data_IF_942630631537
#
_entry.id   IF_942630631537
#
_cell.length_a   1.000
_cell.length_b   1.000
_cell.length_c   1.000
_cell.angle_alpha   90.00
_cell.angle_beta   90.00
_cell.angle_gamma   90.00
#
_symmetry.space_group_name_H-M   'P 1'
#
loop_
_entity.id
_entity.type
_entity.pdbx_description
1 polymer ?
#
# COMPACT_ATOMS: atom_id res chain seq x y z
N UNK A 1 -19.42 11.20 -3.68
CA UNK A 1 -18.46 11.25 -4.84
C UNK A 1 -17.40 11.76 -4.80
N UNK A 2 -16.37 11.00 -5.50
CA UNK A 2 -15.15 12.00 -5.98
C UNK A 2 -15.45 12.52 -7.03
N UNK A 3 -16.00 13.37 -7.40
CA UNK A 3 -15.60 14.56 -8.29
C UNK A 3 -14.61 14.71 -8.94
N UNK A 4 -14.65 13.97 -10.78
CA UNK A 4 -14.17 14.98 -11.57
C UNK A 4 -14.92 15.55 -11.88
N UNK A 5 -15.08 17.19 -11.73
CA UNK A 5 -16.09 17.89 -12.63
C UNK A 5 -16.83 17.62 -13.99
N UNK A 6 -18.10 17.32 -13.50
CA UNK A 6 -19.42 17.12 -14.47
C UNK A 6 -20.16 16.42 -13.83
N UNK A 7 -20.25 14.77 -12.87
CA UNK A 7 -21.48 14.05 -12.96
C UNK A 7 -22.22 14.54 -11.77
N UNK A 8 -21.22 14.55 -10.90
CA UNK A 8 -21.78 13.94 -9.09
C UNK A 8 -22.13 15.81 -8.79
N UNK A 9 -22.94 16.36 -9.15
CA UNK A 9 -23.12 17.67 -8.34
C UNK A 9 -24.55 18.10 -7.73
N UNK A 10 -25.17 16.81 -7.68
CA UNK A 10 -26.07 16.31 -6.98
C UNK A 10 -25.73 15.15 -5.10
N UNK A 11 -24.72 14.93 -5.23
CA UNK A 11 -24.57 14.12 -3.94
C UNK A 11 -23.93 14.95 -2.69
N UNK A 12 -25.22 14.66 -1.94
CA UNK A 12 -25.00 15.27 -0.61
C UNK A 12 -23.84 15.22 0.01
N UNK A 13 -23.23 14.48 -0.19
CA UNK A 13 -21.58 14.51 0.93
C UNK A 13 -20.64 13.82 -0.49
N UNK A 14 -19.80 14.86 -0.42
CA UNK A 14 -18.51 14.89 -1.60
C UNK A 14 -17.23 15.24 -0.93
N UNK A 15 -16.11 14.92 -1.75
CA UNK A 15 -14.86 15.49 -1.82
C UNK A 15 -14.88 16.65 -3.20
N UNK A 16 -14.38 17.93 -2.51
CA UNK A 16 -13.43 18.69 -3.49
C UNK A 16 -12.09 18.88 -3.49
N UNK A 17 -11.68 19.28 -4.89
CA UNK A 17 -9.96 19.46 -4.63
C UNK A 17 -9.07 18.57 -4.03
N UNK A 18 -9.14 17.08 -4.03
CA UNK A 18 -8.49 16.37 -4.25
C UNK A 18 -7.52 16.30 -4.33
N UNK A 19 -6.23 16.67 -3.19
CA UNK A 19 -4.90 16.61 -3.43
C UNK A 19 -3.77 15.41 -2.74
N UNK A 20 -2.85 15.05 -3.31
CA UNK A 20 -2.30 13.88 -2.55
C UNK A 20 -0.85 14.72 -2.03
N UNK A 21 -0.43 14.59 -1.43
CA UNK A 21 0.25 14.97 -0.14
C UNK A 21 1.66 13.87 0.11
N UNK A 22 2.84 14.15 0.47
CA UNK A 22 3.87 13.61 0.95
C UNK A 22 3.32 12.29 2.17
N UNK A 23 2.45 12.28 2.91
CA UNK A 23 1.67 11.67 4.27
C UNK A 23 0.69 11.35 3.83
N UNK A 24 0.19 11.27 2.82
CA UNK A 24 -1.15 11.20 2.89
C UNK A 24 -2.62 11.92 1.78
N UNK A 25 -3.43 12.21 2.01
CA UNK A 25 -4.48 13.07 0.92
C UNK A 25 -5.24 14.21 1.95
N UNK A 26 -5.20 15.11 0.88
CA UNK A 26 -6.46 16.51 1.49
C UNK A 26 -6.89 16.66 0.63
N UNK A 27 -8.39 17.11 0.65
CA UNK A 27 -9.45 17.22 0.24
C UNK A 27 -10.32 18.30 0.85
N UNK A 28 -11.55 19.08 0.56
CA UNK A 28 -12.19 19.89 1.04
C UNK A 28 -13.39 18.78 0.95
N UNK A 29 -14.06 19.08 2.03
CA UNK A 29 -15.20 17.70 2.69
C UNK A 29 -16.06 19.08 2.79
N UNK A 30 -17.41 18.67 1.92
CA UNK A 30 -18.64 19.44 1.38
C UNK A 30 -19.56 18.25 1.58
N UNK A 31 -20.60 18.97 3.21
CA UNK A 31 -21.65 18.57 3.75
C UNK A 31 -23.15 19.41 3.41
N UNK A 32 -24.13 19.24 3.72
CA UNK A 32 -25.13 19.80 3.86
C UNK A 32 -25.50 21.23 4.68
N UNK A 33 -24.61 20.84 5.65
CA UNK A 33 -24.54 21.57 6.65
C UNK A 33 -23.27 22.68 6.98
N UNK A 34 -22.39 22.40 5.92
CA UNK A 34 -21.13 23.37 5.73
C UNK A 34 -19.96 22.63 4.94
N UNK A 35 -18.62 23.18 4.79
CA UNK A 35 -17.34 22.97 4.27
C UNK A 35 -16.68 22.95 5.52
N UNK A 36 -15.70 21.62 5.30
CA UNK A 36 -14.54 21.43 6.39
C UNK A 36 -12.96 21.03 5.33
N UNK A 37 -11.72 20.83 6.05
CA UNK A 37 -10.89 20.41 5.32
C UNK A 37 -10.75 19.59 6.13
N UNK A 38 -10.49 18.16 5.55
CA UNK A 38 -9.60 17.15 5.86
C UNK A 38 -8.31 16.71 5.07
N UNK A 39 -7.46 16.29 5.82
CA UNK A 39 -6.25 15.96 5.74
C UNK A 39 -6.02 14.68 6.31
N UNK A 40 -5.44 13.96 5.79
CA UNK A 40 -5.77 12.11 6.31
C UNK A 40 -4.32 11.48 6.05
N UNK A 41 -3.90 10.75 6.50
CA UNK A 41 -2.92 9.63 6.53
C UNK A 41 -3.13 8.69 5.24
N UNK A 42 -4.53 8.30 5.30
CA UNK A 42 -4.83 7.23 4.26
C UNK A 42 -4.60 7.55 2.89
N UNK A 43 -4.42 6.84 2.39
CA UNK A 43 -3.88 6.56 0.87
C UNK A 43 -5.10 6.25 -0.40
N UNK A 44 -5.46 6.64 -1.69
CA UNK A 44 -5.44 6.39 -2.55
C UNK A 44 -6.72 6.85 -2.63
N UNK A 45 -7.95 7.06 -3.55
CA UNK A 45 -9.25 7.17 -3.95
C UNK A 45 -10.30 6.60 -3.24
N UNK A 46 -10.37 5.40 -3.54
CA UNK A 46 -11.22 4.34 -2.59
C UNK A 46 -11.14 4.82 -1.13
N UNK A 47 -9.78 5.11 -0.37
CA UNK A 47 -10.26 5.41 0.79
C UNK A 47 -10.93 6.85 1.18
N UNK A 48 -10.92 7.64 0.55
CA UNK A 48 -11.40 9.24 0.25
C UNK A 48 -12.61 8.49 0.13
N UNK A 49 -13.55 7.90 -1.07
CA UNK A 49 -14.66 7.10 -1.19
C UNK A 49 -15.27 6.63 0.78
N UNK A 50 -14.38 5.72 0.85
CA UNK A 50 -14.66 5.31 2.33
C UNK A 50 -15.08 6.02 3.39
N UNK A 51 -14.33 7.47 3.33
CA UNK A 51 -14.09 8.49 4.28
C UNK A 51 -15.38 9.40 3.77
N UNK A 52 -15.87 9.01 2.59
CA UNK A 52 -17.62 9.72 2.31
C UNK A 52 -18.56 9.11 3.04
N UNK A 53 -18.51 8.16 2.90
CA UNK A 53 -19.69 6.96 3.48
C UNK A 53 -19.28 7.14 5.37
N UNK A 54 -18.33 7.09 5.63
CA UNK A 54 -18.48 7.98 7.35
C UNK A 54 -19.03 9.71 7.37
N UNK A 55 -18.48 9.94 6.56
CA UNK A 55 -18.84 11.10 6.88
C UNK A 55 -20.70 11.29 6.51
N UNK A 56 -21.10 10.67 5.64
CA UNK A 56 -22.49 10.57 5.47
C UNK A 56 -23.12 10.07 7.13
N UNK A 57 -22.49 8.93 7.65
CA UNK A 57 -23.32 8.74 8.88
C UNK A 57 -23.01 9.52 9.87
N UNK A 58 -21.72 10.09 10.35
CA UNK A 58 -21.10 11.03 11.46
C UNK A 58 -22.52 12.27 11.01
N UNK A 59 -22.75 12.72 10.14
CA UNK A 59 -23.55 13.94 9.04
C UNK A 59 -25.21 13.53 9.85
N UNK A 60 -25.64 12.28 9.63
CA UNK A 60 -26.51 11.53 9.77
C UNK A 60 -26.95 11.87 11.24
N UNK A 61 -25.89 11.58 12.50
CA UNK A 61 -25.88 11.97 13.25
C UNK A 61 -26.14 13.21 14.02
N UNK A 62 -26.36 13.96 13.36
CA UNK A 62 -25.96 15.57 13.66
C UNK A 62 -24.81 16.46 13.88
N UNK A 63 -23.65 15.70 13.31
CA UNK A 63 -22.25 16.11 13.51
C UNK A 63 -21.75 18.10 12.40
N UNK A 64 -21.74 18.88 13.12
CA UNK A 64 -21.05 19.67 12.40
C UNK A 64 -19.83 19.01 11.24
N UNK A 65 -19.55 19.71 10.14
CA UNK A 65 -18.69 19.84 9.28
C UNK A 65 -17.24 19.84 9.56
N UNK A 66 -17.15 20.67 10.48
CA UNK A 66 -15.55 20.81 11.31
C UNK A 66 -15.32 19.57 12.11
N UNK A 67 -16.66 19.24 13.03
CA UNK A 67 -16.30 18.03 13.86
C UNK A 67 -16.19 16.39 12.92
N UNK A 68 -16.93 16.41 12.12
CA UNK A 68 -16.91 15.14 11.28
C UNK A 68 -15.30 15.38 10.55
N UNK A 69 -14.40 16.67 9.87
CA UNK A 69 -13.24 16.81 9.39
C UNK A 69 -12.24 16.59 10.18
N UNK A 70 -12.58 16.28 11.80
CA UNK A 70 -11.64 16.43 12.92
C UNK A 70 -11.46 15.11 12.74
N UNK A 71 -12.62 14.51 13.20
CA UNK A 71 -12.70 12.78 13.07
C UNK A 71 -12.06 11.95 11.92
N UNK A 72 -12.40 12.27 10.55
CA UNK A 72 -12.20 12.01 9.92
C UNK A 72 -10.46 11.97 9.62
N UNK A 73 -9.42 13.25 9.65
CA UNK A 73 -8.46 13.65 10.05
C UNK A 73 -7.85 12.96 11.08
N UNK A 74 -8.34 11.81 12.06
CA UNK A 74 -7.87 11.62 13.14
C UNK A 74 -8.02 9.23 12.85
N UNK A 75 -8.21 9.26 11.45
CA UNK A 75 -8.33 8.26 11.74
C UNK A 75 -7.07 7.56 10.77
N UNK A 76 -6.80 6.39 11.44
CA UNK A 76 -5.38 5.54 10.95
C UNK A 76 -6.16 4.57 10.12
N UNK A 77 -5.45 3.71 8.95
CA UNK A 77 -5.65 2.70 8.33
C UNK A 77 -5.73 1.48 9.27
N UNK A 78 -6.27 0.32 8.95
CA UNK A 78 -6.51 -0.97 9.57
C UNK A 78 -5.41 -1.17 9.79
N UNK A 79 -4.41 -2.36 10.20
CA UNK A 79 -3.14 -3.27 10.26
C UNK A 79 -3.31 -3.73 8.91
N UNK A 80 -1.96 -3.77 8.18
CA UNK A 80 -1.83 -4.59 7.10
C UNK A 80 -2.81 -3.76 6.05
N UNK A 81 -3.07 -2.45 5.86
CA UNK A 81 -4.20 -1.99 5.03
C UNK A 81 -3.34 -0.45 4.88
N UNK A 82 -2.63 -0.50 3.81
CA UNK A 82 -2.30 0.97 3.22
C UNK A 82 -1.07 1.23 4.73
N UNK A 83 -0.35 0.35 5.40
CA UNK A 83 0.24 0.24 6.75
C UNK A 83 1.15 1.09 6.23
N UNK A 84 1.93 1.97 6.90
CA UNK A 84 3.52 2.86 7.29
C UNK A 84 4.50 2.31 8.02
N UNK A 85 5.88 2.05 7.17
CA UNK A 85 6.69 2.18 8.24
C UNK A 85 7.54 2.97 7.57
N UNK A 86 8.65 3.49 8.70
CA UNK A 86 9.59 4.81 7.89
C UNK A 86 8.78 6.13 7.24
N UNK A 87 9.77 6.60 6.39
CA UNK A 87 9.61 7.45 6.11
C UNK A 87 10.21 8.91 6.08
N UNK A 88 10.49 9.44 7.39
CA UNK A 88 10.90 10.40 7.77
C UNK A 88 12.87 10.60 7.56
N UNK A 89 13.11 10.84 6.39
CA UNK A 89 14.81 10.74 6.35
C UNK A 89 15.28 9.09 5.94
N UNK A 90 13.95 8.24 5.44
CA UNK A 90 14.50 6.92 4.79
C UNK A 90 13.38 7.00 3.96
N UNK A 91 13.76 5.46 3.64
CA UNK A 91 12.29 4.86 2.45
C UNK A 91 11.34 4.63 3.28
N UNK A 92 10.13 4.96 2.51
CA UNK A 92 8.83 4.29 3.04
C UNK A 92 7.97 3.31 2.66
N UNK A 93 8.29 2.08 3.78
CA UNK A 93 7.48 1.37 3.20
C UNK A 93 6.39 1.27 3.78
N UNK A 94 5.15 0.56 2.52
CA UNK A 94 3.53 0.56 3.13
C UNK A 94 3.70 -1.19 2.92
N UNK A 95 2.78 -1.43 4.00
CA UNK A 95 2.39 -2.53 3.63
C UNK A 95 0.96 -2.94 3.60
N UNK A 96 0.71 -4.07 2.73
CA UNK A 96 -0.80 -3.90 2.04
C UNK A 96 -1.15 -5.05 1.93
N UNK A 97 -2.61 -5.40 1.83
CA UNK A 97 -3.31 -6.83 2.07
C UNK A 97 -3.22 -7.13 0.29
N UNK A 98 -3.24 -6.55 -0.64
CA UNK A 98 -3.30 -6.78 -2.09
C UNK A 98 -2.73 -7.65 -2.30
N UNK A 99 -3.48 -8.70 -2.90
CA UNK A 99 -3.33 -10.09 -3.27
C UNK A 99 -4.06 -10.71 -4.36
N UNK A 100 -4.84 -9.24 -5.75
CA UNK A 100 -5.56 -9.60 -6.84
C UNK A 100 -4.55 -8.60 -7.41
N UNK A 101 -4.80 -8.81 -8.88
CA UNK A 101 -4.57 -8.06 -10.25
C UNK A 101 -5.13 -6.80 -9.78
N UNK A 102 -6.19 -6.31 -9.58
CA UNK A 102 -7.50 -5.06 -9.11
C UNK A 102 -6.31 -4.28 -8.11
N UNK A 103 -6.37 -5.34 -7.25
CA UNK A 103 -6.00 -4.53 -5.74
C UNK A 103 -4.35 -4.02 -5.52
N UNK A 104 -3.87 -4.92 -6.56
CA UNK A 104 -2.79 -4.92 -6.27
C UNK A 104 -2.23 -3.46 -7.64
N UNK A 105 -2.84 -3.29 -8.49
CA UNK A 105 -2.78 -2.13 -9.45
C UNK A 105 -3.57 -0.96 -8.82
N UNK A 106 -4.57 -0.51 -8.14
CA UNK A 106 -5.06 -0.01 -7.52
C UNK A 106 -4.16 0.53 -5.80
N UNK A 107 -3.31 -0.39 -5.37
CA UNK A 107 -2.50 0.43 -4.54
C UNK A 107 -1.20 0.69 -5.03
N UNK A 108 -0.87 0.28 -6.03
CA UNK A 108 0.48 0.63 -7.15
C UNK A 108 -0.01 2.22 -7.37
N UNK A 109 -0.82 2.22 -8.12
CA UNK A 109 -1.54 3.81 -8.83
C UNK A 109 -1.58 4.84 -7.67
N UNK A 110 -2.16 4.16 -6.11
CA UNK A 110 -2.16 5.11 -5.08
C UNK A 110 -0.59 5.63 -4.46
N UNK A 111 0.17 4.54 -4.23
CA UNK A 111 1.62 4.96 -4.32
C UNK A 111 2.43 5.94 -4.89
N UNK A 112 1.82 5.15 -6.30
CA UNK A 112 3.01 6.42 -7.39
C UNK A 112 2.75 7.22 -7.65
N UNK A 113 1.02 8.45 -6.94
CA UNK A 113 1.74 9.95 -6.22
C UNK A 113 2.18 9.78 -5.83
N UNK A 114 2.41 9.42 -4.36
CA UNK A 114 3.05 9.45 -3.13
C UNK A 114 4.76 9.19 -3.42
N UNK A 115 5.25 8.53 -4.36
CA UNK A 115 6.36 8.26 -4.97
C UNK A 115 6.53 9.32 -5.85
N UNK A 116 6.21 10.06 -6.53
CA UNK A 116 6.19 11.50 -7.77
C UNK A 116 6.16 12.57 -6.15
N UNK A 117 5.44 12.21 -5.30
CA UNK A 117 5.61 13.64 -4.60
C UNK A 117 6.95 13.73 -3.39
N UNK A 118 7.10 13.04 -3.61
CA UNK A 118 8.43 12.45 -2.64
C UNK A 118 9.73 12.58 -3.90
N UNK A 119 9.74 12.81 -5.26
CA UNK A 119 10.78 12.45 -6.12
C UNK A 119 11.65 11.46 -5.91
N UNK A 120 11.07 10.32 -5.61
CA UNK A 120 11.46 8.79 -5.45
C UNK A 120 10.96 7.62 -6.42
N UNK A 121 11.21 6.64 -6.38
CA UNK A 121 10.88 5.51 -7.12
C UNK A 121 10.18 4.65 -6.64
N UNK A 122 8.62 3.83 -7.06
CA UNK A 122 7.81 3.39 -6.60
C UNK A 122 8.86 1.52 -6.60
N UNK A 123 9.04 1.00 -5.63
CA UNK A 123 9.45 -0.12 -5.78
C UNK A 123 8.20 -1.32 -4.85
N UNK A 124 8.26 -2.47 -5.50
CA UNK A 124 7.07 -3.47 -5.16
C UNK A 124 7.79 -4.53 -5.26
N UNK A 125 7.28 -5.19 -3.48
CA UNK A 125 7.81 -6.74 -3.04
C UNK A 125 6.21 -8.08 -2.93
N UNK A 126 6.46 -8.92 -3.59
CA UNK A 126 5.32 -9.60 -3.31
C UNK A 126 5.04 -10.83 -4.09
N UNK A 127 4.63 -11.95 -3.67
CA UNK A 127 4.06 -13.09 -4.06
C UNK A 127 2.87 -13.44 -4.22
N UNK A 128 2.17 -14.47 -4.62
CA UNK A 128 1.59 -15.34 -4.12
C UNK A 128 1.36 -16.42 -3.53
N UNK A 129 -0.03 -17.00 -3.20
CA UNK A 129 -0.21 -18.02 -2.51
C UNK A 129 -0.07 -19.19 -3.34
N UNK A 130 0.35 -20.31 -2.38
CA UNK A 130 0.12 -21.69 -2.97
C UNK A 130 -1.50 -22.18 -3.05
N UNK A 131 -1.91 -23.20 -3.80
CA UNK A 131 -3.55 -23.67 -3.65
C UNK A 131 -4.16 -22.61 -3.60
N UNK A 132 -4.18 -21.63 -4.52
CA UNK A 132 -5.21 -20.84 -5.09
C UNK A 132 -5.36 -20.61 -6.86
N UNK A 133 -5.77 -19.86 -7.05
CA UNK A 133 -5.69 -19.52 -8.38
C UNK A 133 -4.30 -19.05 -8.95
N UNK A 134 -4.33 -19.98 -9.99
CA UNK A 134 -2.97 -19.72 -10.22
C UNK A 134 -3.23 -18.44 -11.82
N UNK A 135 -4.30 -18.67 -12.78
CA UNK A 135 -4.24 -17.65 -13.32
C UNK A 135 -3.94 -16.09 -12.90
N UNK A 136 -4.46 -15.92 -11.89
CA UNK A 136 -4.07 -13.79 -11.12
C UNK A 136 -2.46 -14.12 -11.39
N UNK A 137 -1.51 -15.20 -11.34
CA UNK A 137 0.18 -14.90 -11.04
C UNK A 137 0.72 -13.90 -12.43
N UNK A 138 0.51 -14.41 -13.57
CA UNK A 138 0.98 -13.56 -14.78
C UNK A 138 0.44 -12.39 -14.68
N UNK A 139 -1.26 -12.25 -14.71
CA UNK A 139 -1.93 -11.45 -14.57
C UNK A 139 -1.04 -9.90 -13.72
N UNK A 140 -0.95 -10.28 -12.00
CA UNK A 140 -0.17 -9.59 -11.30
C UNK A 140 1.16 -9.31 -11.47
N UNK A 141 2.09 -9.89 -12.02
CA UNK A 141 3.33 -10.05 -12.50
C UNK A 141 3.41 -8.47 -13.86
N UNK A 142 2.20 -9.00 -14.62
CA UNK A 142 2.19 -7.78 -15.46
C UNK A 142 1.63 -6.37 -14.94
N UNK A 143 0.43 -6.62 -13.69
CA UNK A 143 0.68 -5.44 -13.42
C UNK A 143 1.71 -4.68 -12.73
N UNK A 144 2.77 -5.44 -11.90
CA UNK A 144 3.41 -4.71 -11.10
C UNK A 144 4.81 -4.50 -11.67
N UNK A 145 4.79 -5.07 -13.13
CA UNK A 145 5.99 -4.24 -13.93
C UNK A 145 5.49 -2.85 -14.72
N UNK A 146 3.93 -2.78 -15.20
CA UNK A 146 3.26 -1.97 -15.67
C UNK A 146 3.61 -0.52 -14.53
N UNK A 147 3.30 -0.56 -13.26
CA UNK A 147 2.71 0.20 -12.42
C UNK A 147 3.63 0.84 -11.40
N UNK A 148 5.26 -0.26 -11.47
CA UNK A 148 6.00 0.11 -10.41
C UNK A 148 7.80 0.51 -11.17
N UNK A 149 8.46 0.85 -10.82
CA UNK A 149 10.14 1.18 -11.30
C UNK A 149 10.60 -0.07 -11.10
N UNK A 150 10.79 -0.70 -9.80
CA UNK A 150 10.97 -2.00 -9.82
C UNK A 150 10.46 -3.20 -8.91
N UNK A 151 10.23 -3.81 -9.55
CA UNK A 151 9.84 -5.20 -9.06
C UNK A 151 10.67 -6.29 -8.13
N UNK A 152 10.41 -6.88 -7.26
CA UNK A 152 11.04 -7.94 -6.42
C UNK A 152 9.76 -9.10 -6.49
N UNK A 153 9.96 -9.99 -7.28
CA UNK A 153 9.28 -11.47 -6.74
C UNK A 153 9.76 -11.90 -5.90
N UNK A 154 8.83 -12.93 -4.86
CA UNK A 154 9.16 -13.07 -3.47
C UNK A 154 7.92 -14.41 -3.64
N UNK A 155 8.25 -14.97 -2.50
CA UNK A 155 7.15 -16.27 -1.88
C UNK A 155 6.23 -15.52 -1.17
N UNK A 156 4.99 -15.65 -0.70
CA UNK A 156 4.17 -15.49 0.00
C UNK A 156 3.87 -16.59 1.14
N UNK A 157 2.59 -17.34 1.04
CA UNK A 157 2.01 -18.82 1.44
C UNK A 157 2.15 -19.77 0.84
N UNK A 158 3.40 -20.52 0.26
CA UNK A 158 3.41 -21.50 -1.00
C UNK A 158 2.29 -22.78 -0.57
N UNK A 159 2.46 -22.86 1.14
CA UNK A 159 1.63 -24.30 1.72
C UNK A 159 2.05 -25.40 0.40
N UNK A 160 1.35 -26.15 -0.43
CA UNK A 160 1.95 -27.51 -1.04
C UNK A 160 2.54 -27.61 -1.68
N UNK A 161 2.48 -26.23 -3.01
CA UNK A 161 3.41 -25.58 -4.23
C UNK A 161 4.79 -25.46 -4.00
N UNK A 162 5.61 -25.94 -4.39
CA UNK A 162 7.40 -25.09 -4.63
C UNK A 162 7.22 -23.59 -4.42
N UNK A 163 7.75 -22.94 -3.76
CA UNK A 163 7.93 -21.26 -3.67
C UNK A 163 8.25 -20.84 -5.15
N UNK A 164 9.40 -21.64 -5.43
CA UNK A 164 10.39 -21.52 -6.72
C UNK A 164 9.38 -21.16 -8.18
N UNK A 165 8.70 -21.92 -7.89
CA UNK A 165 7.50 -22.15 -9.20
C UNK A 165 6.62 -21.56 -9.13
N UNK A 166 5.91 -21.04 -7.93
CA UNK A 166 4.71 -20.03 -8.10
C UNK A 166 5.54 -18.62 -8.36
N UNK A 167 6.72 -18.39 -7.68
CA UNK A 167 7.42 -17.28 -8.90
C UNK A 167 7.86 -17.28 -9.83
N UNK A 168 8.51 -18.37 -10.92
CA UNK A 168 8.37 -18.83 -12.06
C UNK A 168 6.80 -18.46 -12.95
N UNK A 169 5.87 -18.52 -12.58
CA UNK A 169 4.43 -18.27 -12.83
C UNK A 169 4.05 -16.99 -12.80
N UNK A 170 4.63 -16.15 -11.66
CA UNK A 170 4.24 -15.03 -11.56
C UNK A 170 5.06 -14.05 -12.82
N UNK A 171 6.53 -14.75 -12.95
CA UNK A 171 7.24 -13.85 -13.36
C UNK A 171 6.86 -14.13 -15.66
N UNK A 172 6.34 -15.14 -15.27
CA UNK A 172 5.78 -15.41 -16.78
C UNK A 172 5.08 -14.48 -17.48
N UNK A 173 4.39 -13.21 -16.52
CA UNK A 173 3.90 -12.32 -17.02
C UNK A 173 4.38 -11.25 -17.35
N UNK A 174 6.12 -11.29 -17.02
CA UNK A 174 6.91 -10.13 -17.22
C UNK A 174 7.91 -9.98 -18.25
N UNK A 175 8.85 -8.90 -18.27
CA UNK A 175 9.66 -8.88 -19.04
C UNK A 175 11.04 -8.81 -18.20
N UNK A 176 11.25 -8.05 -17.03
CA UNK A 176 12.35 -7.68 -16.22
C UNK A 176 11.57 -7.91 -14.45
N UNK A 177 12.13 -9.09 -14.07
CA UNK A 177 11.88 -9.15 -12.28
C UNK A 177 12.60 -9.70 -11.61
N UNK A 178 13.12 -9.07 -10.48
CA UNK A 178 14.42 -9.44 -9.53
C UNK A 178 13.17 -10.64 -9.15
N UNK A 179 14.10 -11.71 -8.60
CA UNK A 179 13.35 -12.53 -7.76
C UNK A 179 14.65 -13.15 -6.21
N UNK A 180 13.80 -13.59 -5.16
CA UNK A 180 14.44 -13.52 -4.09
C UNK A 180 13.12 -14.79 -3.59
N UNK A 181 13.66 -15.93 -3.42
CA UNK A 181 12.69 -17.23 -2.35
C UNK A 181 12.12 -16.78 -1.27
N UNK A 182 12.85 -16.27 -0.38
CA UNK A 182 13.35 -15.71 0.85
C UNK A 182 12.49 -14.38 1.40
N UNK A 183 11.23 -14.10 1.75
CA UNK A 183 10.73 -13.27 1.51
C UNK A 183 11.07 -12.06 2.86
N UNK A 184 11.86 -12.40 3.93
CA UNK A 184 12.57 -11.54 4.58
C UNK A 184 13.98 -10.87 4.30
N UNK A 185 14.60 -12.25 3.03
CA UNK A 185 15.51 -11.16 2.47
C UNK A 185 15.15 -10.45 1.29
N UNK A 186 14.07 -10.90 0.51
CA UNK A 186 13.40 -9.31 -0.23
C UNK A 186 13.22 -8.38 0.23
N UNK A 187 12.55 -8.42 1.54
CA UNK A 187 12.25 -7.36 1.83
C UNK A 187 13.73 -6.52 2.19
N UNK A 188 14.22 -6.98 3.18
CA UNK A 188 15.66 -6.06 3.20
C UNK A 188 16.29 -5.98 2.35
N UNK A 189 16.61 -6.52 1.10
CA UNK A 189 16.98 -6.36 -0.14
C UNK A 189 16.30 -5.01 -0.75
N UNK A 190 15.34 -4.90 -0.61
CA UNK A 190 14.34 -4.46 -1.11
C UNK A 190 14.80 -2.70 0.05
N UNK A 191 14.70 -2.67 0.77
CA UNK A 191 14.97 -1.20 1.95
C UNK A 191 16.75 -0.91 1.85
N UNK A 192 17.10 -1.72 1.83
CA UNK A 192 18.80 -1.34 2.16
C UNK A 192 19.07 -0.41 0.08
N UNK A 193 18.68 -1.34 -0.50
CA UNK A 193 19.13 -0.78 -1.89
C UNK A 193 17.91 0.63 -1.86
N UNK A 194 17.03 1.30 -1.44
CA UNK A 194 16.59 2.37 -1.41
C UNK A 194 17.10 3.33 -1.51
N UNK A 195 16.56 4.99 -2.09
CA UNK A 195 16.75 5.78 -1.38
C UNK A 195 16.00 6.28 -0.53
N UNK A 196 16.39 7.23 -0.14
CA UNK A 196 15.45 7.64 1.10
C UNK A 196 14.24 8.36 0.86
N UNK A 197 13.94 8.63 -0.82
CA UNK A 197 12.67 9.08 -1.35
C UNK A 197 11.90 8.15 -1.91
N UNK A 198 12.57 6.89 -1.99
CA UNK A 198 11.68 6.00 -2.27
C UNK A 198 10.56 5.17 -1.30
N UNK A 199 9.51 4.85 -2.21
CA UNK A 199 9.01 4.06 -1.48
C UNK A 199 8.48 2.89 -2.18
N UNK A 200 8.35 1.46 -0.76
CA UNK A 200 8.11 0.13 -1.27
C UNK A 200 6.95 -0.34 -0.66
N UNK A 201 6.28 -0.80 -1.70
CA UNK A 201 4.98 -1.59 -1.42
C UNK A 201 5.55 -3.13 -1.02
N UNK A 202 5.18 -3.87 0.27
CA UNK A 202 5.12 -4.57 0.41
C UNK A 202 3.42 -5.68 0.42
N UNK A 203 3.25 -5.99 -0.88
CA UNK A 203 2.05 -6.81 -0.82
C UNK A 203 1.65 -8.01 -0.66
N UNK A 204 0.33 -8.51 -0.69
CA UNK A 204 0.42 -10.02 -0.17
C UNK A 204 -0.68 -10.45 1.12
N UNK A 205 0.78 -9.97 2.07
CA UNK A 205 0.21 -10.72 3.58
C UNK A 205 -0.86 -9.61 4.48
N UNK A 206 -0.53 -8.72 4.46
CA UNK A 206 -0.82 -7.20 5.02
C UNK A 206 -0.83 -7.68 6.60
N UNK A 207 -1.76 -7.76 7.54
CA UNK A 207 -1.80 -8.40 9.23
C UNK A 207 -1.00 -10.02 9.34
N UNK A 208 -1.08 -10.40 8.39
CA UNK A 208 -1.08 -12.23 8.93
C UNK A 208 0.36 -12.27 9.51
N UNK A 209 0.22 -12.68 10.77
CA UNK A 209 1.42 -13.05 11.35
C UNK A 209 2.20 -14.26 11.10
N UNK A 210 2.35 -14.50 9.72
CA UNK A 210 3.37 -15.87 9.39
C UNK A 210 2.95 -16.11 8.60
N UNK A 211 3.91 -17.14 7.54
CA UNK A 211 4.31 -17.51 6.53
C UNK A 211 3.70 -19.26 6.31
N UNK A 212 2.56 -19.62 5.79
CA UNK A 212 2.25 -21.13 5.45
C UNK A 212 2.78 -21.90 4.54
N UNK A 213 3.38 -22.72 5.55
CA UNK A 213 4.03 -23.69 4.37
C UNK A 213 3.72 -25.13 3.89
N UNK A 214 2.34 -25.08 4.27
CA UNK A 214 1.91 -26.24 4.39
C UNK A 214 1.58 -27.42 5.53
N UNK A 215 2.65 -27.74 6.05
CA UNK A 215 2.63 -28.28 6.95
C UNK A 215 2.90 -28.00 8.25
N UNK A 216 3.56 -26.49 8.37
CA UNK A 216 3.55 -25.92 9.15
C UNK A 216 3.26 -24.36 9.12
N UNK A 217 3.20 -23.56 9.75
CA UNK A 217 3.03 -22.19 10.18
C UNK A 217 4.30 -21.58 10.51
N UNK A 218 5.16 -20.93 10.06
CA UNK A 218 6.21 -20.20 10.60
C UNK A 218 5.84 -18.22 10.57
N UNK A 219 6.08 -18.45 12.45
CA UNK A 219 5.78 -16.81 12.47
C UNK A 219 6.84 -16.24 11.59
N UNK A 220 5.90 -15.14 10.83
CA UNK A 220 6.09 -14.26 10.17
C UNK A 220 5.63 -12.46 10.11
N UNK A 221 6.21 -11.35 9.70
CA UNK A 221 5.31 -9.93 9.70
C UNK A 221 5.83 -9.14 9.00
N UNK A 222 5.44 -8.84 7.69
CA UNK A 222 5.89 -7.89 6.75
C UNK A 222 6.00 -6.47 7.49
N UNK A 223 5.45 -6.07 8.54
CA UNK A 223 5.93 -5.25 9.41
C UNK A 223 7.52 -4.77 9.92
N UNK A 224 7.28 -6.33 10.82
CA UNK A 224 8.22 -6.50 11.52
C UNK A 224 10.12 -6.67 10.53
N UNK A 225 10.08 -6.94 9.51
CA UNK A 225 10.86 -7.28 8.85
C UNK A 225 11.44 -5.24 7.94
N UNK A 226 10.18 -5.16 7.72
CA UNK A 226 10.57 -3.91 7.52
C UNK A 226 11.14 -2.85 8.24
N UNK A 227 11.09 -2.55 9.88
CA UNK A 227 11.25 -2.04 10.98
C UNK A 227 12.80 -2.70 11.28
N UNK A 228 13.11 -3.71 11.15
CA UNK A 228 14.31 -4.03 11.18
C UNK A 228 15.09 -4.35 10.09
N UNK A 229 14.82 -3.74 8.72
CA UNK A 229 15.57 -3.86 7.38
C UNK A 229 15.95 -2.36 8.02
N UNK A 230 14.85 -1.49 8.28
CA UNK A 230 15.51 0.26 7.94
C UNK A 230 15.85 0.40 9.74
N UNK A 231 16.02 -0.18 10.48
CA UNK A 231 17.15 -0.18 11.79
C UNK A 231 18.07 -0.37 11.05
N UNK A 232 18.38 -1.85 10.62
CA UNK A 232 19.69 -2.42 9.84
C UNK A 232 20.27 -0.90 8.80
N UNK A 233 19.69 -0.18 7.74
CA UNK A 233 20.24 0.74 7.22
C UNK A 233 20.52 1.98 7.59
N UNK A 234 20.05 2.25 9.36
CA UNK A 234 20.45 3.56 9.98
C UNK A 234 21.39 3.08 10.38
N UNK A 235 21.86 1.90 11.06
CA UNK A 235 23.17 1.82 11.88
C UNK A 235 24.62 1.68 10.80
N UNK A 236 24.47 1.14 9.24
CA UNK A 236 25.17 1.28 8.29
C UNK A 236 25.63 2.67 8.09
N UNK A 237 24.56 3.68 8.18
CA UNK A 237 25.03 5.22 7.68
C UNK A 237 25.60 5.56 9.29
N UNK A 238 25.57 5.48 10.26
CA UNK A 238 26.16 6.06 11.07
C UNK A 238 27.47 5.34 11.31
N UNK A 239 27.64 4.19 10.38
CA UNK A 239 29.26 3.79 10.33
C UNK A 239 29.92 4.40 9.77
N UNK A 240 29.26 4.96 8.32
CA UNK A 240 29.70 5.18 6.93
C UNK A 240 30.20 7.17 7.19
N UNK A 241 29.36 7.87 8.12
CA UNK A 241 29.14 9.06 9.00
C UNK A 241 30.62 9.39 9.29
#
# INVERSE_FOLDING_TARGET
GIGESHRDSHALVRAEALTDLPHGQRFNLVLPNGRAVVETALVGRYNVSNLLAIAAVLFDAGLAADDVARRLSALTPPPGRMERVGGNGEPLVVVDYAHTPDALENALLALRAMATARNGRLVVVFGCGGDRDKGKRPEMGAVAERCADRVLITSDNPRSEVPASIIDQIVAGMHHAEREVDRATAIRRAVLEAEAQDVILLAGKGHEPYQDMGSIRLPFSDVEQAEAALALRRSKQEETA
#
